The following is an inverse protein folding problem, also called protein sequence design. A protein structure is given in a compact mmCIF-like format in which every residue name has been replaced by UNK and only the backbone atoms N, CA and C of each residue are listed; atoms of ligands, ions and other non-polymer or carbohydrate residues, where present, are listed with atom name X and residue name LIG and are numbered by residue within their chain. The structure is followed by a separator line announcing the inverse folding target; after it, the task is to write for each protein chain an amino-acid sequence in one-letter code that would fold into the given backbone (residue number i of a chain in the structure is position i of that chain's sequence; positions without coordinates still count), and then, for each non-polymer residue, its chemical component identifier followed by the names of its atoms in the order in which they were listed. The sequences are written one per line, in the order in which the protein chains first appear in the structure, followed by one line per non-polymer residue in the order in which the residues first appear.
data_IF_321714644591
#
_entry.id   IF_321714644591
#
_cell.length_a   1.000
_cell.length_b   1.000
_cell.length_c   1.000
_cell.angle_alpha   90.00
_cell.angle_beta   90.00
_cell.angle_gamma   90.00
#
_symmetry.space_group_name_H-M   'P 1'
#
loop_
_entity.id
_entity.type
_entity.pdbx_description
1 polymer ?
#
# COMPACT_ATOMS: atom_id res chain seq x y z
N UNK A 1 -12.30 79.77 14.06
CA UNK A 1 -12.58 79.99 15.24
C UNK A 1 -11.44 78.61 15.81
N UNK A 2 -10.20 79.27 16.31
CA UNK A 2 -9.81 78.47 17.64
C UNK A 2 -9.22 76.83 17.42
N UNK A 3 -8.08 76.39 17.31
CA UNK A 3 -6.85 76.11 18.26
C UNK A 3 -6.59 75.33 19.03
N UNK A 4 -5.76 73.81 18.48
CA UNK A 4 -5.08 73.30 19.87
C UNK A 4 -4.50 72.98 20.96
N UNK A 5 -3.99 72.52 21.76
CA UNK A 5 -3.07 70.90 21.23
C UNK A 5 -3.00 69.83 21.93
N UNK A 6 -2.14 68.93 22.05
CA UNK A 6 -1.42 67.77 22.35
C UNK A 6 -0.75 67.46 23.50
N UNK A 7 -0.66 65.88 24.21
CA UNK A 7 1.10 65.70 24.45
C UNK A 7 0.68 64.26 24.14
N UNK A 8 1.85 63.98 23.59
CA UNK A 8 2.99 62.89 23.91
C UNK A 8 3.90 62.60 24.82
N UNK A 9 3.95 61.62 25.85
CA UNK A 9 5.20 60.95 26.31
C UNK A 9 5.43 59.52 26.26
N UNK A 10 6.80 59.22 26.04
CA UNK A 10 7.35 58.25 25.75
C UNK A 10 7.97 57.40 27.53
N UNK A 11 7.91 56.50 27.68
CA UNK A 11 8.93 56.04 28.77
C UNK A 11 8.89 54.48 28.21
N UNK A 12 9.73 53.93 28.17
CA UNK A 12 10.67 52.41 28.30
C UNK A 12 10.47 51.95 29.71
N UNK A 13 10.21 50.54 29.95
CA UNK A 13 11.28 49.72 31.55
C UNK A 13 11.35 48.32 30.55
N UNK A 14 12.34 47.55 30.82
CA UNK A 14 12.85 47.01 30.88
C UNK A 14 12.68 44.99 31.23
N UNK A 15 12.49 44.18 30.89
CA UNK A 15 11.84 43.13 31.62
C UNK A 15 13.24 42.73 32.50
N UNK A 16 12.86 41.96 33.84
CA UNK A 16 14.26 41.37 34.38
C UNK A 16 13.37 39.89 34.74
N UNK A 17 14.24 39.05 34.35
CA UNK A 17 13.19 37.65 34.67
C UNK A 17 13.82 36.67 36.03
N UNK A 18 13.27 36.78 36.74
CA UNK A 18 13.19 35.64 38.24
C UNK A 18 11.86 36.10 38.85
N UNK A 19 11.03 34.25 39.20
CA UNK A 19 10.15 34.74 40.16
C UNK A 19 8.31 34.36 39.64
N UNK A 20 8.03 33.15 39.53
CA UNK A 20 6.71 32.96 38.87
C UNK A 20 5.66 32.71 40.12
N UNK A 21 4.50 32.73 39.83
CA UNK A 21 3.21 32.11 40.32
C UNK A 21 2.13 31.84 39.59
N UNK A 22 1.79 30.73 39.43
CA UNK A 22 0.36 30.04 38.66
C UNK A 22 -0.89 31.30 38.54
N UNK A 23 -1.44 31.46 38.02
CA UNK A 23 -3.26 31.40 37.75
C UNK A 23 -3.96 30.97 36.88
N UNK A 24 -5.08 29.62 37.15
CA UNK A 24 -5.71 29.57 36.56
C UNK A 24 -6.51 30.57 35.90
N UNK A 25 -6.89 30.61 34.49
CA UNK A 25 -8.24 31.07 34.20
C UNK A 25 -9.32 30.19 33.60
N UNK A 26 -10.25 30.30 34.08
CA UNK A 26 -11.90 29.40 33.80
C UNK A 26 -11.89 30.07 31.84
N UNK A 27 -12.45 28.96 31.03
CA UNK A 27 -12.91 29.51 29.98
C UNK A 27 -13.93 28.67 29.89
N UNK A 28 -15.37 28.97 29.98
CA UNK A 28 -16.25 28.75 29.40
C UNK A 28 -16.59 27.58 28.29
N UNK A 29 -17.33 26.75 28.35
CA UNK A 29 -18.09 25.49 27.60
C UNK A 29 -18.35 26.72 26.55
N UNK A 30 -18.03 25.83 24.83
CA UNK A 30 -18.89 25.52 24.05
C UNK A 30 -18.46 24.10 23.61
N UNK A 31 -19.58 23.26 23.72
CA UNK A 31 -19.37 21.75 23.50
C UNK A 31 -20.16 22.09 21.90
N UNK A 32 -19.21 21.29 20.83
CA UNK A 32 -19.04 20.75 20.02
C UNK A 32 -18.55 19.44 19.77
N UNK A 33 -19.74 18.47 19.72
CA UNK A 33 -19.34 17.42 19.56
C UNK A 33 -18.40 16.54 18.58
N UNK A 34 -17.01 16.68 18.70
CA UNK A 34 -16.56 16.02 17.66
C UNK A 34 -16.74 14.35 18.29
N UNK A 35 -17.17 13.44 17.68
CA UNK A 35 -16.86 12.73 17.27
C UNK A 35 -15.49 12.18 17.01
N UNK A 36 -13.92 11.44 18.10
CA UNK A 36 -13.18 11.04 17.04
C UNK A 36 -13.68 9.03 16.28
N UNK A 37 -13.50 9.71 15.24
CA UNK A 37 -13.05 8.79 14.12
C UNK A 37 -11.44 8.08 14.33
N UNK A 38 -10.97 7.54 15.70
CA UNK A 38 -9.88 7.11 15.46
C UNK A 38 -9.41 6.19 16.78
N UNK A 39 -10.41 5.08 16.67
CA UNK A 39 -10.25 4.03 17.36
C UNK A 39 -9.91 2.34 17.06
N UNK A 40 -9.19 2.09 15.73
CA UNK A 40 -8.48 1.34 15.24
C UNK A 40 -7.38 1.23 15.85
N UNK A 41 -7.06 1.37 16.92
CA UNK A 41 -6.02 0.60 17.64
C UNK A 41 -6.02 -0.80 18.10
N UNK A 42 -5.51 -1.49 16.80
CA UNK A 42 -5.42 -2.89 16.46
C UNK A 42 -4.92 -3.22 18.46
N UNK A 43 -5.55 -4.11 19.30
CA UNK A 43 -4.53 -4.45 20.70
C UNK A 43 -3.18 -5.46 20.45
N UNK A 44 -2.55 -5.23 20.76
CA UNK A 44 -1.46 -6.02 21.13
C UNK A 44 -1.57 -7.44 20.71
N UNK A 45 -0.66 -8.13 19.68
CA UNK A 45 -1.73 -9.18 19.05
C UNK A 45 -1.56 -10.56 20.67
N UNK A 46 -1.09 -9.96 21.70
CA UNK A 46 -1.17 -11.26 22.85
C UNK A 46 -2.25 -11.11 23.71
N UNK A 47 -3.33 -9.75 23.16
CA UNK A 47 -4.23 -10.19 24.04
C UNK A 47 -5.59 -10.31 22.97
N UNK A 48 -5.76 -10.50 21.69
CA UNK A 48 -6.39 -11.41 20.75
C UNK A 48 -5.96 -12.45 20.86
N UNK A 49 -5.45 -13.18 21.80
CA UNK A 49 -5.06 -14.80 22.06
C UNK A 49 -5.70 -15.23 23.38
N UNK A 50 -6.11 -14.19 24.02
CA UNK A 50 -6.86 -14.34 25.85
C UNK A 50 -8.14 -14.15 25.28
N UNK A 51 -8.82 -14.27 24.09
CA UNK A 51 -10.36 -14.62 23.91
C UNK A 51 -11.14 -13.51 24.95
N UNK A 52 -10.70 -11.97 25.06
CA UNK A 52 -11.66 -11.65 26.06
C UNK A 52 -12.19 -10.48 24.91
N UNK A 53 -13.90 -10.24 24.89
CA UNK A 53 -14.74 -9.91 24.46
C UNK A 53 -14.88 -8.49 24.50
N UNK A 54 -13.77 -7.84 23.79
CA UNK A 54 -14.06 -6.16 23.53
C UNK A 54 -14.49 -6.08 22.44
N UNK A 55 -15.05 -4.56 22.52
CA UNK A 55 -16.40 -4.10 21.24
C UNK A 55 -15.83 -4.86 19.71
N UNK A 56 -14.31 -4.81 19.72
CA UNK A 56 -13.84 -4.42 17.93
C UNK A 56 -13.71 -5.99 18.04
N UNK A 57 -13.56 -7.31 18.53
CA UNK A 57 -13.27 -8.12 18.37
C UNK A 57 -15.04 -8.72 18.07
N UNK A 58 -15.86 -8.65 18.77
CA UNK A 58 -17.06 -9.02 18.54
C UNK A 58 -17.43 -8.45 17.24
N UNK A 59 -17.52 -6.95 16.50
CA UNK A 59 -17.74 -6.57 15.89
C UNK A 59 -17.17 -7.30 14.28
N UNK A 60 -16.07 -7.40 14.87
CA UNK A 60 -14.88 -8.09 13.94
C UNK A 60 -15.71 -9.50 13.22
N UNK A 61 -16.14 -10.83 14.73
CA UNK A 61 -17.26 -11.77 14.28
C UNK A 61 -18.32 -11.50 13.40
N UNK A 62 -18.76 -10.70 14.05
CA UNK A 62 -20.52 -9.99 13.63
C UNK A 62 -19.79 -9.76 11.71
N UNK A 63 -19.15 -9.63 11.48
CA UNK A 63 -18.80 -9.24 10.20
C UNK A 63 -18.19 -10.36 9.57
N UNK A 64 -17.45 -11.01 9.65
CA UNK A 64 -17.08 -11.90 9.20
C UNK A 64 -18.16 -13.11 9.16
N UNK A 65 -19.11 -13.62 10.35
CA UNK A 65 -20.29 -13.78 9.46
C UNK A 65 -21.31 -13.54 8.57
N UNK A 66 -21.36 -11.95 8.48
CA UNK A 66 -22.43 -11.76 7.60
C UNK A 66 -21.74 -11.92 6.22
N UNK A 67 -20.46 -11.39 6.29
CA UNK A 67 -19.46 -11.68 4.93
C UNK A 67 -19.59 -12.82 4.51
N UNK A 68 -19.44 -14.04 5.08
CA UNK A 68 -19.33 -15.15 5.08
C UNK A 68 -21.07 -15.46 4.33
N UNK A 69 -21.95 -15.66 5.13
CA UNK A 69 -23.21 -15.83 4.51
C UNK A 69 -23.63 -14.85 3.56
N UNK A 70 -23.08 -13.66 3.31
CA UNK A 70 -23.29 -13.38 1.41
C UNK A 70 -22.65 -13.80 0.48
N UNK A 71 -21.22 -14.34 0.46
CA UNK A 71 -20.73 -14.75 -0.20
C UNK A 71 -21.22 -16.72 -0.39
N UNK A 72 -21.89 -17.55 0.60
CA UNK A 72 -22.19 -18.49 0.89
C UNK A 72 -23.57 -18.36 -0.01
N UNK A 73 -24.36 -16.91 0.21
CA UNK A 73 -25.35 -16.97 -0.39
C UNK A 73 -25.55 -16.62 -2.08
N UNK A 74 -24.57 -16.19 -2.65
CA UNK A 74 -24.11 -16.10 -3.70
C UNK A 74 -23.73 -17.61 -4.71
N UNK A 75 -23.02 -18.37 -4.12
CA UNK A 75 -22.41 -19.54 -4.34
C UNK A 75 -23.68 -20.36 -4.45
N UNK A 76 -24.62 -20.81 -3.53
CA UNK A 76 -25.75 -21.36 -3.51
C UNK A 76 -26.34 -20.55 -5.00
N UNK A 77 -26.99 -19.61 -5.12
CA UNK A 77 -27.38 -19.05 -6.08
C UNK A 77 -27.04 -19.29 -7.86
N UNK A 78 -25.50 -19.43 -7.75
CA UNK A 78 -25.19 -19.80 -8.94
C UNK A 78 -25.24 -21.05 -9.14
N UNK A 79 -25.05 -22.20 -7.80
CA UNK A 79 -25.13 -23.55 -7.98
C UNK A 79 -26.83 -24.25 -8.51
N UNK A 80 -27.56 -23.33 -8.06
CA UNK A 80 -29.40 -23.50 -8.31
C UNK A 80 -29.53 -23.15 -9.70
N UNK A 81 -28.76 -22.16 -10.14
CA UNK A 81 -29.16 -21.58 -11.50
C UNK A 81 -27.78 -22.70 -12.37
N UNK A 82 -27.85 -23.94 -12.67
CA UNK A 82 -27.44 -24.37 -13.05
C UNK A 82 -26.26 -24.32 -13.79
N UNK A 83 -25.85 -23.39 -13.39
CA UNK A 83 -23.94 -23.18 -13.41
C UNK A 83 -23.95 -22.98 -14.82
N UNK A 84 -24.48 -22.01 -15.44
CA UNK A 84 -24.35 -20.92 -16.62
C UNK A 84 -23.23 -20.35 -16.08
N UNK A 85 -22.14 -20.77 -16.63
CA UNK A 85 -20.94 -19.83 -16.56
C UNK A 85 -21.06 -18.03 -17.28
N UNK A 86 -21.72 -17.16 -16.47
CA UNK A 86 -22.03 -15.95 -16.78
C UNK A 86 -20.78 -14.69 -17.11
N UNK A 87 -19.36 -15.07 -16.02
CA UNK A 87 -18.51 -14.71 -15.29
C UNK A 87 -17.73 -15.42 -15.18
N UNK A 88 -16.30 -15.06 -15.81
CA UNK A 88 -15.08 -15.20 -15.03
C UNK A 88 -14.45 -14.49 -14.29
N UNK A 89 -14.92 -14.78 -12.98
CA UNK A 89 -14.89 -14.59 -11.56
C UNK A 89 -14.05 -15.66 -11.21
N UNK A 90 -13.24 -14.88 -10.07
CA UNK A 90 -12.89 -16.30 -8.52
C UNK A 90 -13.92 -16.76 -7.80
N UNK A 91 -15.05 -16.33 -7.94
CA UNK A 91 -15.84 -17.50 -7.43
C UNK A 91 -16.21 -18.30 -7.67
N UNK A 92 -15.98 -18.29 -9.10
CA UNK A 92 -16.71 -19.42 -10.23
C UNK A 92 -15.37 -20.28 -10.36
N UNK A 93 -14.45 -19.88 -10.53
CA UNK A 93 -12.92 -20.91 -10.30
C UNK A 93 -13.05 -21.56 -8.81
N UNK A 94 -13.19 -20.78 -7.75
CA UNK A 94 -13.06 -21.40 -6.82
C UNK A 94 -14.40 -22.75 -6.29
N UNK A 95 -15.51 -22.01 -6.96
CA UNK A 95 -16.38 -23.41 -6.71
C UNK A 95 -16.44 -24.21 -7.92
N UNK A 96 -15.42 -24.53 -8.97
CA UNK A 96 -14.80 -25.39 -9.46
C UNK A 96 -13.62 -26.54 -9.01
N UNK A 97 -13.26 -25.45 -8.03
CA UNK A 97 -11.96 -26.29 -7.96
C UNK A 97 -11.90 -27.58 -6.71
N UNK A 98 -11.08 -28.28 -7.01
CA UNK A 98 -11.45 -29.86 -6.29
C UNK A 98 -9.41 -29.86 -6.26
N UNK A 99 -9.51 -30.42 -4.61
CA UNK A 99 -8.63 -30.98 -4.22
C UNK A 99 -7.60 -32.12 -4.82
N UNK A 100 -6.33 -32.07 -4.58
CA UNK A 100 -5.69 -33.52 -4.69
C UNK A 100 -6.34 -34.90 -4.73
N UNK A 101 -7.27 -35.18 -3.54
CA UNK A 101 -7.56 -36.25 -3.41
C UNK A 101 -9.22 -36.37 -4.07
N UNK A 102 -9.51 -35.41 -4.77
CA UNK A 102 -10.59 -34.98 -5.46
C UNK A 102 -11.52 -34.74 -4.56
N UNK A 103 -12.00 -34.51 -3.46
CA UNK A 103 -12.74 -33.37 -2.40
C UNK A 103 -13.19 -32.03 -3.08
N UNK A 104 -13.90 -31.76 -3.75
CA UNK A 104 -14.46 -30.37 -4.07
C UNK A 104 -14.19 -29.57 -3.13
N UNK A 105 -13.80 -28.07 -3.45
CA UNK A 105 -13.96 -27.32 -2.20
C UNK A 105 -14.82 -26.65 -1.53
N UNK A 106 -15.49 -27.03 -0.18
CA UNK A 106 -16.34 -26.91 0.42
C UNK A 106 -16.81 -25.08 0.23
N UNK A 107 -18.43 -24.75 0.27
CA UNK A 107 -18.45 -23.48 0.00
C UNK A 107 -18.17 -22.35 1.03
N UNK A 108 -17.94 -22.71 2.43
CA UNK A 108 -17.94 -21.95 3.19
C UNK A 108 -16.41 -21.88 3.09
N UNK A 109 -15.77 -22.51 2.53
CA UNK A 109 -13.94 -22.29 2.79
C UNK A 109 -13.84 -21.35 1.28
N UNK A 110 -14.65 -21.91 0.09
CA UNK A 110 -14.76 -20.31 -0.67
C UNK A 110 -15.19 -19.03 -0.18
N UNK A 111 -15.96 -19.15 0.30
CA UNK A 111 -16.20 -18.05 0.87
C UNK A 111 -15.29 -17.63 2.12
N UNK A 112 -14.17 -17.97 2.67
CA UNK A 112 -13.17 -17.46 3.47
C UNK A 112 -12.01 -17.11 2.81
N UNK A 113 -11.94 -17.98 1.46
CA UNK A 113 -10.67 -17.69 0.83
C UNK A 113 -11.09 -16.51 0.08
N UNK A 114 -12.49 -16.10 -0.45
CA UNK A 114 -12.85 -14.88 -1.23
C UNK A 114 -12.60 -13.39 -0.25
N UNK A 115 -12.99 -14.03 1.19
CA UNK A 115 -12.88 -12.86 2.18
C UNK A 115 -11.16 -12.23 2.14
N UNK A 116 -10.24 -13.40 2.14
CA UNK A 116 -8.90 -13.64 2.44
C UNK A 116 -8.56 -13.13 1.23
N UNK A 117 -8.81 -12.96 -0.45
CA UNK A 117 -8.43 -12.26 -1.29
C UNK A 117 -8.48 -11.19 -1.14
N UNK A 118 -9.87 -10.32 -0.50
CA UNK A 118 -10.26 -9.26 -1.09
C UNK A 118 -9.90 -8.24 0.25
N UNK A 119 -9.13 -8.81 1.81
CA UNK A 119 -8.65 -8.07 2.46
C UNK A 119 -6.73 -8.30 1.88
N UNK A 120 -6.30 -9.16 1.24
CA UNK A 120 -4.96 -9.39 0.60
C UNK A 120 -5.08 -8.00 0.26
N UNK A 121 -5.72 -8.07 -0.76
CA UNK A 121 -5.79 -6.54 -2.27
C UNK A 121 -5.99 -5.34 -1.70
N UNK A 122 -6.96 -5.14 -0.55
CA UNK A 122 -7.55 -3.99 0.07
C UNK A 122 -6.34 -3.24 0.63
N UNK A 123 -5.76 -3.63 1.32
CA UNK A 123 -4.67 -3.24 2.38
C UNK A 123 -3.58 -2.61 1.38
N UNK A 124 -2.89 -3.54 0.80
CA UNK A 124 -2.02 -3.52 -0.19
C UNK A 124 -1.78 -2.51 -1.39
N UNK A 125 -3.00 -2.93 -2.16
CA UNK A 125 -3.20 -1.90 -3.26
C UNK A 125 -3.37 -0.75 -3.20
N UNK A 126 -4.55 -0.61 -1.56
CA UNK A 126 -4.82 0.86 -1.58
C UNK A 126 -3.51 1.95 -0.88
N UNK A 127 -2.84 1.24 0.18
CA UNK A 127 -1.51 1.70 0.41
C UNK A 127 -0.62 1.91 -0.76
N UNK A 128 -0.47 1.31 -1.80
CA UNK A 128 0.42 1.13 -3.05
C UNK A 128 -0.32 2.28 -3.65
N UNK A 129 -1.62 2.57 -4.13
CA UNK A 129 -2.06 3.62 -5.13
C UNK A 129 -2.24 4.48 -4.26
N UNK A 130 -2.49 5.01 -2.94
CA UNK A 130 -2.16 6.13 -2.42
C UNK A 130 -0.68 7.33 -2.25
N UNK A 131 0.65 6.12 -2.53
CA UNK A 131 1.41 6.85 -2.57
C UNK A 131 1.78 6.63 -3.81
N UNK A 132 1.78 6.34 -5.00
CA UNK A 132 1.54 6.75 -6.48
C UNK A 132 1.28 7.92 -7.06
N UNK A 133 -0.26 8.54 -6.14
CA UNK A 133 -0.62 9.74 -5.95
C UNK A 133 -0.27 10.71 -5.30
N UNK A 134 0.54 10.61 -4.37
CA UNK A 134 1.02 10.93 -3.34
C UNK A 134 2.51 11.62 -4.42
N UNK A 135 3.57 10.62 -4.52
CA UNK A 135 4.33 10.93 -5.11
C UNK A 135 4.50 11.67 -6.84
N UNK A 136 3.55 11.49 -7.43
CA UNK A 136 2.68 11.74 -8.84
C UNK A 136 2.46 13.23 -8.61
N UNK A 137 1.64 13.77 -6.97
CA UNK A 137 1.27 15.21 -6.78
C UNK A 137 2.61 16.03 -6.74
N UNK A 138 3.75 14.73 -6.54
CA UNK A 138 5.35 16.16 -5.78
C UNK A 138 5.56 15.96 -6.99
N UNK A 139 5.84 15.62 -8.16
CA UNK A 139 6.46 15.40 -9.29
C UNK A 139 5.81 15.66 -10.28
N UNK A 140 5.06 16.80 -11.05
CA UNK A 140 4.57 17.22 -12.22
C UNK A 140 5.06 16.83 -13.56
N UNK A 141 6.35 16.93 -13.49
CA UNK A 141 7.58 16.34 -14.80
C UNK A 141 6.90 14.95 -14.68
N UNK A 142 7.30 14.21 -13.97
CA UNK A 142 7.21 12.73 -14.57
C UNK A 142 5.53 12.57 -14.70
N UNK A 143 4.75 13.04 -14.36
CA UNK A 143 2.91 13.08 -14.25
C UNK A 143 2.98 13.27 -16.08
N UNK A 144 3.74 14.33 -16.27
CA UNK A 144 3.57 14.65 -17.88
C UNK A 144 4.02 14.18 -18.30
N UNK A 145 5.56 13.35 -17.61
CA UNK A 145 5.75 12.40 -18.79
C UNK A 145 5.16 11.01 -18.99
N UNK A 146 4.16 10.09 -17.88
CA UNK A 146 3.46 9.18 -18.32
C UNK A 146 2.38 9.47 -19.18
N UNK A 147 1.35 10.93 -19.25
CA UNK A 147 0.60 11.38 -19.98
C UNK A 147 1.09 11.13 -21.80
N UNK A 148 2.72 11.58 -21.53
CA UNK A 148 3.60 11.69 -22.78
C UNK A 148 3.26 10.40 -23.40
N UNK A 149 4.19 9.04 -22.97
CA UNK A 149 4.09 8.12 -22.97
C UNK A 149 2.72 7.25 -23.49
N UNK A 150 1.37 7.90 -22.74
CA UNK A 150 0.54 7.52 -23.71
C UNK A 150 -0.20 7.71 -24.61
N UNK A 151 0.25 8.71 -25.00
CA UNK A 151 -0.44 9.36 -26.44
C UNK A 151 0.89 9.24 -27.34
N UNK A 152 2.09 8.85 -27.05
CA UNK A 152 3.08 8.23 -27.78
C UNK A 152 2.76 6.90 -28.07
N UNK A 153 2.78 5.72 -26.65
CA UNK A 153 2.51 4.19 -27.42
C UNK A 153 0.96 4.06 -27.82
N UNK A 154 -0.20 4.23 -27.50
CA UNK A 154 -1.24 4.34 -27.38
C UNK A 154 -2.42 5.33 -28.65
N UNK A 155 -1.51 6.09 -29.12
CA UNK A 155 -2.50 7.07 -29.77
C UNK A 155 -2.69 8.68 -29.41
N UNK A 156 -2.71 9.59 -30.30
CA UNK A 156 -3.20 11.01 -29.43
C UNK A 156 -5.39 10.62 -29.41
N UNK A 157 -5.61 10.10 -30.16
CA UNK A 157 -7.31 9.42 -29.18
C UNK A 157 -7.30 8.59 -28.36
N UNK A 158 -6.42 8.12 -27.95
CA UNK A 158 -6.23 7.24 -26.66
C UNK A 158 -7.29 6.53 -26.33
N UNK A 159 -7.30 5.29 -26.79
CA UNK A 159 -8.24 4.09 -27.12
C UNK A 159 -8.64 3.57 -25.77
N UNK A 160 -9.45 2.92 -25.23
CA UNK A 160 -9.86 2.63 -23.83
C UNK A 160 -8.86 1.68 -23.81
N UNK A 161 -8.24 1.57 -22.25
CA UNK A 161 -7.43 0.74 -21.65
C UNK A 161 -7.65 -0.87 -22.26
N UNK A 162 -6.94 -1.70 -22.44
CA UNK A 162 -6.91 -3.17 -22.52
C UNK A 162 -5.80 -3.62 -21.86
N UNK A 163 -5.78 -4.96 -21.62
CA UNK A 163 -4.51 -5.56 -20.68
C UNK A 163 -3.21 -5.43 -21.79
N UNK A 164 -3.11 -5.63 -23.25
CA UNK A 164 -2.34 -5.53 -23.63
C UNK A 164 -1.92 -4.11 -23.96
N UNK A 165 -2.37 -2.98 -23.97
CA UNK A 165 -2.29 -1.40 -23.60
C UNK A 165 -1.24 -1.01 -22.25
N UNK A 166 -1.53 -1.75 -21.61
CA UNK A 166 -0.87 -1.66 -20.10
C UNK A 166 0.71 -2.03 -20.11
N UNK A 167 0.60 -3.37 -20.65
CA UNK A 167 1.95 -3.89 -20.88
C UNK A 167 3.03 -3.07 -21.48
N UNK A 168 2.55 -2.53 -22.63
CA UNK A 168 3.09 -1.36 -23.29
C UNK A 168 3.62 -0.11 -22.89
N UNK A 169 3.28 0.32 -21.81
CA UNK A 169 3.63 1.24 -20.45
C UNK A 169 4.63 1.21 -19.46
N UNK A 170 5.84 1.04 -20.30
CA UNK A 170 6.84 1.10 -19.89
C UNK A 170 7.41 2.02 -18.40
N UNK A 171 7.14 2.90 -18.29
CA UNK A 171 6.68 4.06 -17.40
C UNK A 171 6.03 4.24 -16.21
N UNK A 172 5.02 3.67 -16.43
CA UNK A 172 3.81 2.98 -15.94
C UNK A 172 4.05 2.41 -14.74
N UNK A 173 4.43 1.01 -15.40
CA UNK A 173 5.43 0.41 -14.99
C UNK A 173 6.27 0.26 -13.98
N UNK A 174 7.54 1.07 -13.88
CA UNK A 174 8.42 1.71 -13.86
C UNK A 174 7.77 2.43 -12.34
N UNK A 175 7.12 3.28 -12.57
CA UNK A 175 6.14 4.01 -11.62
C UNK A 175 5.73 3.09 -10.09
N UNK A 176 4.82 2.32 -10.78
CA UNK A 176 5.04 1.25 -9.58
C UNK A 176 5.84 0.25 -8.85
N UNK A 177 6.79 -0.19 -9.45
CA UNK A 177 8.10 -0.81 -9.55
C UNK A 177 8.63 0.73 -7.96
N UNK A 178 9.09 1.38 -8.44
CA UNK A 178 10.03 2.40 -7.64
C UNK A 178 8.41 3.02 -6.76
N UNK A 179 7.56 2.94 -6.83
CA UNK A 179 6.66 3.28 -5.65
C UNK A 179 6.79 2.01 -4.43
N UNK A 180 6.80 0.77 -5.32
CA UNK A 180 6.58 -0.68 -4.23
C UNK A 180 8.18 -0.90 -3.56
N UNK A 181 9.29 -0.09 -4.19
CA UNK A 181 10.89 -0.22 -3.76
C UNK A 181 10.98 0.45 -2.60
N UNK A 182 10.60 1.53 -2.42
CA UNK A 182 10.22 2.45 -1.42
C UNK A 182 9.27 2.59 -0.35
N UNK A 183 7.89 2.14 -0.71
CA UNK A 183 6.93 2.15 0.18
C UNK A 183 6.45 0.50 -0.46
N UNK A 184 6.56 -0.42 -0.11
CA UNK A 184 5.98 -1.69 -0.25
C UNK A 184 5.57 -1.78 1.25
N UNK A 185 3.72 -2.04 1.37
CA UNK A 185 3.02 -2.19 2.44
C UNK A 185 3.62 -2.87 3.53
N UNK A 186 4.33 -4.57 3.52
CA UNK A 186 5.05 -5.10 4.30
C UNK A 186 5.94 -5.30 5.05
N UNK A 187 6.38 -4.07 6.23
CA UNK A 187 7.96 -3.87 5.97
C UNK A 187 8.69 -5.19 6.83
N UNK A 188 7.93 -6.21 7.49
CA UNK A 188 7.91 -6.97 8.09
C UNK A 188 7.64 -8.28 7.95
N UNK A 189 8.19 -9.55 7.39
CA UNK A 189 7.88 -11.12 7.74
C UNK A 189 8.07 -11.95 8.63
N UNK A 190 6.89 -12.49 9.05
CA UNK A 190 7.54 -13.52 10.39
C UNK A 190 7.58 -14.51 10.32
N UNK A 191 8.73 -15.24 11.06
CA UNK A 191 8.96 -16.88 10.75
C UNK A 191 9.02 -17.64 11.87
N UNK A 192 8.33 -18.58 12.99
CA UNK A 192 8.41 -19.03 14.13
C UNK A 192 9.67 -19.87 14.06
N UNK A 193 10.16 -20.45 14.86
CA UNK A 193 11.57 -21.17 14.34
C UNK A 193 11.00 -22.21 15.39
N UNK A 194 10.76 -23.42 14.27
CA UNK A 194 10.58 -24.72 14.31
C UNK A 194 11.26 -25.76 14.77
N UNK A 195 12.58 -26.04 14.08
CA UNK A 195 13.83 -26.22 14.99
C UNK A 195 15.33 -25.56 15.38
N UNK A 196 15.83 -25.66 15.83
CA UNK A 196 17.20 -24.38 15.72
C UNK A 196 17.51 -24.35 14.79
N UNK A 197 18.18 -23.32 13.83
CA UNK A 197 18.71 -23.00 12.83
C UNK A 197 20.03 -22.69 12.97
N UNK A 198 21.28 -23.30 12.91
CA UNK A 198 22.82 -22.85 12.67
C UNK A 198 22.54 -21.60 11.40
N UNK A 199 23.31 -20.01 11.72
CA UNK A 199 23.07 -19.52 10.81
C UNK A 199 25.01 -19.85 9.68
N UNK A 200 24.32 -19.84 9.24
CA UNK A 200 25.85 -20.32 7.95
C UNK A 200 26.74 -19.27 8.10
N UNK A 201 28.34 -19.36 8.17
CA UNK A 201 29.69 -19.09 8.15
C UNK A 201 29.60 -18.27 9.79
N UNK A 202 28.99 -18.10 10.86
CA UNK A 202 28.86 -18.01 11.79
C UNK A 202 28.93 -19.39 12.88
N UNK A 203 28.99 -18.78 14.11
CA UNK A 203 28.68 -19.56 15.49
C UNK A 203 27.11 -19.23 15.83
N UNK A 204 26.46 -18.53 15.43
CA UNK A 204 25.31 -18.78 15.79
C UNK A 204 24.45 -19.25 15.70
N UNK A 205 23.02 -20.14 16.76
CA UNK A 205 22.12 -21.05 16.04
C UNK A 205 20.63 -19.79 16.80
N UNK A 206 20.42 -20.15 16.10
CA UNK A 206 18.65 -19.71 16.32
C UNK A 206 17.73 -20.19 17.32
N UNK A 207 17.36 -20.84 18.55
CA UNK A 207 16.79 -21.49 19.58
C UNK A 207 15.54 -21.78 18.92
N UNK A 208 14.26 -22.57 19.19
CA UNK A 208 12.89 -22.63 18.61
C UNK A 208 11.90 -21.96 19.48
N UNK A 209 12.73 -20.78 20.26
CA UNK A 209 11.81 -19.85 20.98
C UNK A 209 11.85 -18.61 20.79
N UNK A 210 12.31 -18.64 19.38
CA UNK A 210 12.52 -17.07 18.81
C UNK A 210 11.67 -17.05 17.15
N UNK A 211 11.20 -16.04 16.79
CA UNK A 211 10.78 -15.53 15.92
C UNK A 211 12.27 -14.67 14.88
N UNK A 212 12.06 -15.48 13.17
CA UNK A 212 12.58 -14.72 12.77
C UNK A 212 12.10 -13.94 12.00
N UNK A 213 12.58 -12.43 11.86
CA UNK A 213 12.36 -11.04 11.23
C UNK A 213 12.75 -10.94 10.01
N UNK A 214 12.17 -11.08 8.50
CA UNK A 214 12.54 -10.32 7.58
C UNK A 214 12.24 -9.45 6.80
N UNK A 215 13.00 -8.30 6.42
CA UNK A 215 12.89 -6.66 6.41
C UNK A 215 12.80 -6.35 4.57
N UNK A 216 12.52 -7.17 3.77
CA UNK A 216 12.57 -6.78 2.32
C UNK A 216 13.24 -5.66 1.84
N UNK A 217 11.97 -4.64 2.34
CA UNK A 217 12.58 -2.92 2.64
C UNK A 217 13.41 -2.62 2.57
N UNK A 218 14.21 -3.01 3.44
CA UNK A 218 15.24 -2.55 3.89
C UNK A 218 16.93 -2.66 3.05
N UNK A 219 16.95 -3.70 2.14
CA UNK A 219 18.12 -3.42 0.67
C UNK A 219 17.58 -2.82 -0.40
N UNK A 220 16.26 -2.71 -0.10
CA UNK A 220 15.82 -1.70 -1.34
C UNK A 220 15.70 -0.51 -0.78
N UNK A 221 16.46 -0.18 0.54
CA UNK A 221 16.47 1.49 0.46
C UNK A 221 18.26 1.54 0.95
N UNK A 222 19.24 0.50 0.81
CA UNK A 222 20.44 0.55 0.94
C UNK A 222 21.44 1.24 -0.51
N UNK A 223 22.23 1.65 -0.07
CA UNK A 223 22.82 3.09 -1.43
C UNK A 223 23.81 1.43 -1.79
N UNK A 224 23.97 0.60 -1.25
CA UNK A 224 25.07 -0.68 -1.71
C UNK A 224 23.97 -1.26 -3.28
N UNK A 225 23.08 -1.16 -2.84
CA UNK A 225 22.21 -1.82 -4.44
C UNK A 225 21.66 -1.07 -4.96
N UNK A 226 20.78 0.18 -4.13
CA UNK A 226 20.10 1.30 -4.76
C UNK A 226 21.13 2.60 -4.58
N UNK A 227 21.54 3.22 -5.84
CA UNK A 227 22.14 4.35 -6.08
C UNK A 227 20.81 5.67 -5.87
N UNK A 228 21.37 6.67 -4.53
CA UNK A 228 20.95 7.37 -3.88
C UNK A 228 19.26 6.78 -3.42
N UNK A 229 19.23 6.06 -3.13
CA UNK A 229 17.86 4.99 -2.19
C UNK A 229 16.82 5.52 -1.47
N UNK A 230 16.77 7.23 -1.28
CA UNK A 230 15.45 7.91 -0.98
C UNK A 230 14.83 8.50 -1.93
N UNK A 231 16.12 8.94 -2.82
CA UNK A 231 15.25 9.54 -4.14
C UNK A 231 14.53 8.62 -4.76
N UNK A 232 13.17 8.51 -4.80
CA UNK A 232 12.12 8.62 -5.44
C UNK A 232 12.34 8.56 -7.07
N UNK A 233 12.99 8.03 -7.63
CA UNK A 233 13.19 8.37 -9.45
C UNK A 233 12.51 7.16 -10.36
N UNK A 234 11.56 6.91 -11.10
CA UNK A 234 11.03 5.61 -12.31
C UNK A 234 12.05 5.55 -13.16
N UNK A 235 13.02 6.34 -13.45
CA UNK A 235 13.91 6.14 -14.36
C UNK A 235 15.31 4.99 -14.67
N UNK A 236 15.58 5.19 -13.04
CA UNK A 236 16.51 4.22 -12.78
C UNK A 236 16.37 2.68 -12.91
N UNK A 237 15.04 2.18 -13.64
CA UNK A 237 14.60 0.91 -13.68
C UNK A 237 14.29 0.92 -15.37
N UNK A 238 14.88 2.01 -15.91
CA UNK A 238 15.12 2.03 -17.60
C UNK A 238 16.67 1.78 -17.77
N UNK A 239 17.13 1.01 -18.97
CA UNK A 239 18.09 0.24 -19.41
C UNK A 239 19.72 1.08 -19.24
N UNK A 240 20.25 0.94 -18.57
CA UNK A 240 21.41 1.82 -17.83
C UNK A 240 20.82 2.46 -16.97
N UNK A 241 20.02 3.15 -16.18
CA UNK A 241 19.80 3.23 -15.04
C UNK A 241 20.06 3.03 -13.52
N UNK A 242 21.53 2.62 -13.83
CA UNK A 242 22.33 2.90 -12.44
C UNK A 242 22.12 1.72 -11.51
N UNK A 243 20.58 0.82 -11.56
CA UNK A 243 20.09 -0.60 -11.10
C UNK A 243 21.87 -1.09 -11.02
N UNK A 244 22.33 -1.48 -9.72
CA UNK A 244 23.27 -2.28 -9.98
C UNK A 244 23.12 -3.87 -10.52
N UNK A 245 23.09 -4.08 -11.55
CA UNK A 245 23.03 -5.23 -12.17
C UNK A 245 23.23 -6.86 -11.62
N UNK A 246 24.08 -6.19 -11.22
CA UNK A 246 24.79 -7.65 -10.17
C UNK A 246 23.66 -8.34 -8.75
N UNK A 247 22.51 -7.18 -8.46
CA UNK A 247 21.20 -7.90 -7.78
C UNK A 247 20.12 -7.91 -7.77
N UNK A 248 19.47 -7.45 -8.70
CA UNK A 248 18.26 -7.41 -9.56
C UNK A 248 18.29 -8.03 -11.19
N UNK A 249 18.87 -9.63 -10.60
CA UNK A 249 19.12 -10.58 -11.95
C UNK A 249 17.75 -10.69 -12.76
N UNK A 250 17.79 -10.76 -13.64
CA UNK A 250 16.98 -11.37 -15.01
C UNK A 250 15.83 -12.70 -13.42
N UNK A 251 14.99 -12.42 -13.40
CA UNK A 251 13.97 -13.24 -13.41
C UNK A 251 14.23 -14.85 -13.76
N UNK A 252 14.29 -14.22 -15.30
CA UNK A 252 14.92 -15.58 -16.01
C UNK A 252 15.82 -16.05 -16.07
N UNK A 253 16.85 -16.35 -15.17
CA UNK A 253 18.22 -16.32 -14.94
C UNK A 253 18.04 -17.03 -13.63
N UNK A 254 17.18 -16.95 -12.45
CA UNK A 254 17.26 -17.99 -11.32
C UNK A 254 16.17 -19.09 -11.29
N UNK A 255 17.10 -19.66 -10.42
CA UNK A 255 16.30 -21.41 -10.36
C UNK A 255 14.80 -21.10 -10.01
N UNK A 256 14.12 -21.61 -10.99
CA UNK A 256 12.35 -21.61 -10.76
C UNK A 256 12.27 -22.92 -9.78
N UNK A 257 11.19 -23.38 -8.85
CA UNK A 257 10.57 -24.03 -8.28
C UNK A 257 8.98 -23.94 -8.16
N UNK A 258 8.88 -25.26 -8.02
CA UNK A 258 7.17 -25.31 -7.55
C UNK A 258 7.08 -25.90 -6.29
N UNK A 259 6.07 -24.99 -5.63
CA UNK A 259 5.64 -25.42 -3.94
C UNK A 259 4.66 -25.77 -4.30
N UNK A 260 3.44 -26.32 -5.26
CA UNK A 260 2.53 -26.66 -5.42
C UNK A 260 1.06 -25.50 -5.94
N UNK A 261 1.95 -24.21 -6.12
CA UNK A 261 0.86 -23.36 -7.05
C UNK A 261 1.64 -22.69 -8.31
N UNK A 262 2.70 -23.58 -8.91
CA UNK A 262 3.51 -23.27 -10.13
C UNK A 262 4.45 -22.72 -9.86
N UNK A 263 5.33 -22.96 -11.46
CA UNK A 263 6.78 -22.03 -11.38
C UNK A 263 7.04 -21.16 -10.84
N UNK A 264 7.91 -20.74 -9.85
CA UNK A 264 7.90 -19.47 -9.22
C UNK A 264 9.83 -19.38 -9.01
N UNK A 265 10.04 -18.09 -9.23
CA UNK A 265 11.48 -18.26 -8.46
C UNK A 265 11.82 -18.14 -7.12
N UNK A 266 12.93 -19.10 -7.32
CA UNK A 266 13.85 -19.56 -5.68
C UNK A 266 14.26 -18.54 -5.26
N UNK A 267 14.85 -17.39 -6.05
CA UNK A 267 15.65 -16.19 -6.02
C UNK A 267 14.86 -15.12 -4.17
N UNK A 268 15.68 -15.66 -3.46
CA UNK A 268 15.68 -14.61 -2.11
C UNK A 268 17.00 -13.72 -2.18
N UNK A 269 17.73 -13.80 -3.22
CA UNK A 269 18.86 -12.95 -3.09
C UNK A 269 18.73 -11.74 -3.69
N UNK A 270 17.57 -11.41 -4.84
CA UNK A 270 17.24 -9.85 -5.00
C UNK A 270 17.27 -8.89 -4.11
N UNK A 271 17.80 -7.91 -3.81
CA UNK A 271 17.89 -6.26 -2.94
C UNK A 271 16.09 -5.96 -2.79
N UNK A 272 15.39 -6.52 -4.34
CA UNK A 272 13.94 -6.10 -4.26
C UNK A 272 13.18 -6.95 -4.67
N UNK A 273 12.38 -7.49 -3.21
CA UNK A 273 11.71 -8.15 -2.93
C UNK A 273 10.35 -7.61 -2.31
N UNK A 274 9.63 -7.04 -3.01
CA UNK A 274 8.14 -6.34 -2.60
C UNK A 274 7.02 -6.96 -2.48
N UNK A 275 7.07 -8.98 -3.41
CA UNK A 275 6.30 -9.33 -3.20
C UNK A 275 6.51 -11.07 -2.26
N UNK A 276 7.73 -10.64 -1.81
CA UNK A 276 8.56 -11.87 -1.20
C UNK A 276 8.73 -12.69 -1.81
N UNK A 277 9.84 -13.98 -1.53
CA UNK A 277 9.99 -15.04 -2.08
C UNK A 277 10.32 -16.36 -1.54
N UNK A 278 9.77 -17.71 -1.96
CA UNK A 278 9.87 -19.08 -1.94
C UNK A 278 8.38 -19.41 -1.51
N UNK A 279 7.76 -20.24 -1.33
CA UNK A 279 6.61 -21.22 -1.14
C UNK A 279 5.61 -20.03 -0.43
N UNK A 280 6.50 -18.81 0.60
CA UNK A 280 4.72 -17.76 0.82
C UNK A 280 5.04 -16.15 -0.23
N UNK A 281 5.68 -16.46 -0.84
CA UNK A 281 5.46 -15.51 -2.41
C UNK A 281 4.18 -14.94 -2.45
N UNK A 282 3.63 -13.49 -2.92
CA UNK A 282 2.39 -13.07 -3.25
C UNK A 282 1.85 -13.54 -4.67
N UNK A 283 0.84 -14.22 -4.77
CA UNK A 283 0.31 -14.81 -5.81
C UNK A 283 -0.12 -13.70 -6.37
N UNK A 284 -0.78 -12.44 -5.88
CA UNK A 284 -1.41 -11.45 -6.44
C UNK A 284 -0.66 -10.03 -7.29
N UNK A 285 0.65 -10.61 -7.50
CA UNK A 285 1.57 -9.37 -7.93
C UNK A 285 1.49 -9.15 -9.37
N UNK A 286 0.60 -10.13 -10.26
CA UNK A 286 0.25 -9.57 -11.69
C UNK A 286 -1.06 -8.92 -11.55
N UNK A 287 -2.47 -9.67 -10.40
CA UNK A 287 -3.44 -8.76 -10.55
C UNK A 287 -3.02 -7.20 -9.77
N UNK A 288 -2.11 -7.42 -8.98
CA UNK A 288 -1.81 -5.73 -8.26
C UNK A 288 -1.34 -4.89 -9.61
N UNK A 289 -0.24 -5.41 -10.54
CA UNK A 289 0.39 -4.18 -11.42
C UNK A 289 -0.96 -4.51 -12.28
N UNK A 290 -2.07 -4.88 -12.60
CA UNK A 290 -2.82 -5.05 -13.68
C UNK A 290 -3.91 -3.41 -13.18
N UNK A 291 -4.37 -3.84 -11.50
CA UNK A 291 -5.43 -2.79 -11.43
C UNK A 291 -4.68 -1.68 -10.63
N UNK A 292 -2.79 -1.30 -10.01
CA UNK A 292 -2.79 -0.29 -10.21
C UNK A 292 -2.11 0.62 -11.13
N UNK A 293 -1.82 0.02 -12.29
CA UNK A 293 -1.19 0.19 -13.63
C UNK A 293 -2.47 0.91 -14.31
N UNK A 294 -3.69 0.20 -14.87
CA UNK A 294 -5.19 0.60 -14.84
C UNK A 294 -5.54 1.93 -13.99
N UNK A 295 -5.69 2.24 -12.49
CA UNK A 295 -5.91 3.12 -11.76
C UNK A 295 -5.36 4.15 -12.57
N UNK A 296 -3.71 4.24 -11.90
CA UNK A 296 -2.69 5.01 -12.76
C UNK A 296 -2.80 5.53 -13.93
N UNK A 297 -2.69 4.79 -14.74
CA UNK A 297 -3.32 5.07 -16.28
C UNK A 297 -4.10 6.08 -16.49
N UNK A 298 -5.78 5.79 -15.56
CA UNK A 298 -6.73 6.21 -15.87
C UNK A 298 -6.59 7.76 -15.54
N UNK A 299 -6.30 8.00 -13.86
CA UNK A 299 -6.15 8.93 -13.60
C UNK A 299 -4.83 10.50 -14.17
N UNK A 300 -4.21 9.34 -14.77
CA UNK A 300 -2.87 10.28 -15.67
C UNK A 300 -4.01 10.57 -16.72
N UNK A 301 -4.63 10.04 -17.46
CA UNK A 301 -5.60 10.68 -18.72
C UNK A 301 -6.43 11.48 -18.07
N UNK A 302 -6.91 11.51 -16.65
CA UNK A 302 -8.16 12.25 -16.29
C UNK A 302 -7.42 13.79 -15.92
N UNK A 303 -6.82 13.55 -15.19
CA UNK A 303 -6.21 14.72 -14.00
C UNK A 303 -4.85 15.12 -14.25
N UNK A 304 -4.51 16.44 -13.38
CA UNK A 304 -3.33 17.20 -13.76
C UNK A 304 -3.32 16.63 -11.91
N UNK A 305 -2.12 16.72 -11.12
CA UNK A 305 -2.10 16.46 -9.44
C UNK A 305 -0.70 17.42 -9.37
N UNK A 306 -1.15 18.00 -8.01
CA UNK A 306 -0.24 18.82 -7.58
C UNK A 306 -0.17 18.68 -5.94
N UNK A 307 0.82 19.06 -5.53
CA UNK A 307 0.88 19.63 -3.99
C UNK A 307 -0.28 20.55 -3.21
N UNK A 308 -0.58 20.39 -2.40
CA UNK A 308 -1.23 21.81 -1.73
C UNK A 308 -0.27 22.94 -1.54
N UNK A 309 -0.36 24.21 -1.61
CA UNK A 309 0.14 25.12 -1.36
C UNK A 309 0.79 24.89 0.38
N UNK A 310 2.10 24.86 0.80
CA UNK A 310 2.36 24.95 1.57
C UNK A 310 3.14 23.22 1.85
N UNK A 311 2.86 22.49 1.32
CA UNK A 311 3.47 20.96 1.24
C UNK A 311 4.87 21.12 0.62
N UNK A 312 5.87 20.97 1.58
CA UNK A 312 6.93 20.89 0.88
C UNK A 312 7.66 19.42 0.87
N UNK A 313 6.92 18.62 1.45
CA UNK A 313 7.61 17.45 1.16
C UNK A 313 6.36 16.43 1.07
N UNK A 314 6.56 15.00 0.70
CA UNK A 314 5.54 13.77 1.16
C UNK A 314 5.75 13.31 1.94
N UNK A 315 4.24 13.27 2.58
CA UNK A 315 3.94 12.97 4.16
C UNK A 315 5.25 11.60 4.72
N UNK A 316 5.16 11.57 5.79
CA UNK A 316 5.98 10.36 6.61
C UNK A 316 5.31 8.90 6.59
N UNK A 317 5.48 7.77 6.62
CA UNK A 317 4.65 6.64 6.80
C UNK A 317 4.48 5.85 8.27
N UNK A 318 3.06 5.76 8.39
CA UNK A 318 2.77 5.09 9.31
C UNK A 318 3.01 4.08 9.35
N UNK A 319 3.92 3.43 10.47
CA UNK A 319 3.93 1.85 10.60
C UNK A 319 3.87 1.32 11.84
N UNK A 320 2.89 1.94 12.15
CA UNK A 320 1.88 1.27 13.81
C UNK A 320 0.92 -0.06 13.63
N UNK A 321 0.86 -0.07 11.94
CA UNK A 321 -0.21 -1.54 11.93
C UNK A 321 1.36 -2.29 10.75
N UNK A 322 0.78 -3.75 10.53
CA UNK A 322 1.98 -4.57 10.26
C UNK A 322 1.65 -4.10 8.42
N UNK A 323 0.94 -3.22 8.05
CA UNK A 323 1.00 -2.92 6.82
C UNK A 323 0.96 -0.99 7.11
N UNK A 324 2.35 -0.74 5.98
CA UNK A 324 2.86 0.76 6.02
C UNK A 324 1.50 1.61 4.87
N UNK A 325 1.55 2.61 5.83
CA UNK A 325 0.61 3.82 4.51
C UNK A 325 0.80 5.18 5.14
N UNK A 326 0.27 6.00 4.57
CA UNK A 326 0.53 7.49 4.45
C UNK A 326 -0.01 7.78 5.72
N UNK A 327 1.11 8.45 6.59
CA UNK A 327 0.84 9.44 7.85
C UNK A 327 -0.37 10.21 7.67
N UNK A 328 -1.72 10.33 8.34
CA UNK A 328 -2.50 11.04 9.26
C UNK A 328 -3.24 11.01 7.59
N UNK A 329 -4.12 12.07 6.96
CA UNK A 329 -4.67 12.17 5.80
C UNK A 329 -4.19 13.26 4.95
N UNK A 330 -3.65 12.69 4.00
CA UNK A 330 -2.39 13.62 3.24
C UNK A 330 -3.77 14.15 2.31
N UNK A 331 -3.22 15.21 1.34
CA UNK A 331 -4.40 15.58 0.58
C UNK A 331 -3.47 16.55 -0.61
N UNK A 332 -3.93 16.02 -2.00
CA UNK A 332 -3.67 16.96 -3.00
C UNK A 332 -4.48 17.60 -3.80
N UNK A 333 -3.88 18.74 -4.43
CA UNK A 333 -5.01 18.90 -5.34
C UNK A 333 -5.01 18.46 -6.52
N UNK A 334 -6.21 18.45 -7.53
CA UNK A 334 -6.43 17.88 -8.33
C UNK A 334 -7.08 18.79 -9.68
N UNK A 335 -6.43 18.87 -10.83
CA UNK A 335 -7.29 19.71 -11.90
C UNK A 335 -7.40 18.66 -13.37
N UNK A 336 -8.68 18.91 -14.03
CA UNK A 336 -8.81 18.09 -15.33
C UNK A 336 -8.49 18.54 -16.30
N UNK A 337 -7.52 16.97 -16.96
CA UNK A 337 -6.67 17.54 -18.13
C UNK A 337 -7.51 17.95 -19.26
N UNK A 338 -9.39 17.58 -19.29
CA UNK A 338 -10.40 17.83 -20.60
C UNK A 338 -11.45 18.36 -19.48
N UNK A 339 -12.10 19.82 -19.76
CA UNK A 339 -13.30 20.40 -19.66
C UNK A 339 -14.53 19.29 -19.47
N UNK A 340 -15.07 18.77 -18.80
CA UNK A 340 -16.08 17.42 -18.95
C UNK A 340 -16.53 17.40 -20.16
N UNK A 341 -16.47 16.81 -21.11
CA UNK A 341 -18.13 16.28 -21.97
C UNK A 341 -18.63 15.55 -20.58
N UNK A 342 -19.85 16.26 -20.34
CA UNK A 342 -20.79 15.66 -19.57
C UNK A 342 -20.66 13.52 -19.73
N UNK A 343 -20.32 13.05 -18.77
CA UNK A 343 -20.56 11.50 -18.70
C UNK A 343 -21.91 11.26 -17.97
#
# INVERSE_FOLDING_TARGET
MLQNPLPRLQSTLRLDPSKGRKSEINSTRASLSCTPISTWVSPPSTLCSLGLPFRTTASGDRAQQKMTQVYTDIIRERRKAGGKKDSEDMVWNLMSSVYKDGTPVPDVEVAHMMIALLMAGQHSSASTGSWIVLRLASRPDILEELYQEQLRVLGPDLPPLTYESLQRLELHSNVIKETLRLHAPIHSILRAVKSPMPVDGTKYVVPTSHNLLAAPGVPSRMADYFPEPMLWDPHRWEKGGGVNATGVQDEAAEEKVDYGYGLVSKGANSPYLPFGSGRHRCIGEQFAYVQLGTITAALVRALKLRKLDGDKEVPDTDYSSLFSKPLGNPKVAWEKRKPSSKQ
#
